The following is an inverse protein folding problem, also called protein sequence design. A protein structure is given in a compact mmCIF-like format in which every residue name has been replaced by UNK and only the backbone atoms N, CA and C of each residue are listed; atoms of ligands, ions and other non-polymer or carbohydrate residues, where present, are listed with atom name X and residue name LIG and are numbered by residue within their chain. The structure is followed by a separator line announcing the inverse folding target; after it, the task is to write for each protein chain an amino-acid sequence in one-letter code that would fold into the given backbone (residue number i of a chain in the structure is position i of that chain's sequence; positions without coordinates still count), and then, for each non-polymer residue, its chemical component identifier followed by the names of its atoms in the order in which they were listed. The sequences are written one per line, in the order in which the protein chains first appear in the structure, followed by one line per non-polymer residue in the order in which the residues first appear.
data_IF_566719824236
#
_entry.id   IF_566719824236
#
_cell.length_a   1.000
_cell.length_b   1.000
_cell.length_c   1.000
_cell.angle_alpha   90.00
_cell.angle_beta   90.00
_cell.angle_gamma   90.00
#
_symmetry.space_group_name_H-M   'P 1'
#
loop_
_entity.id
_entity.type
_entity.pdbx_description
1 polymer ?
#
# COMPACT_ATOMS: atom_id res chain seq x y z
N UNK A 1 1.71 -2.11 -25.55
CA UNK A 1 2.07 -2.51 -24.06
C UNK A 1 0.98 -3.54 -23.65
N UNK A 2 1.56 -4.61 -23.69
CA UNK A 2 0.56 -5.61 -23.68
C UNK A 2 1.12 -6.32 -21.89
N UNK A 3 -0.17 -6.67 -21.22
CA UNK A 3 -0.38 -7.07 -20.02
C UNK A 3 -0.36 -8.48 -20.25
N UNK A 4 1.16 -8.57 -19.31
CA UNK A 4 1.68 -10.04 -18.23
C UNK A 4 0.42 -11.19 -18.20
N UNK A 5 0.06 -11.97 -18.60
CA UNK A 5 -1.03 -13.08 -18.10
C UNK A 5 -0.80 -13.60 -17.29
N UNK A 6 -0.69 -13.53 -16.16
CA UNK A 6 -0.84 -14.61 -15.22
C UNK A 6 -1.08 -13.85 -13.34
N UNK A 7 -1.22 -12.36 -13.38
CA UNK A 7 -1.17 -11.68 -12.07
C UNK A 7 -2.57 -11.57 -11.62
N UNK A 8 -3.24 -11.54 -10.16
CA UNK A 8 -3.53 -11.06 -9.97
C UNK A 8 -3.88 -9.81 -9.59
N UNK A 9 -5.01 -8.71 -9.71
CA UNK A 9 -4.49 -7.55 -9.98
C UNK A 9 -3.38 -7.08 -8.52
N UNK A 10 -2.31 -6.29 -9.67
CA UNK A 10 -1.62 -6.13 -8.33
C UNK A 10 -2.19 -4.60 -7.68
N UNK A 11 -1.93 -5.12 -5.94
CA UNK A 11 -2.54 -4.37 -4.91
C UNK A 11 -2.10 -2.68 -4.75
N UNK A 12 -0.80 -2.44 -6.11
CA UNK A 12 -0.54 -1.29 -5.85
C UNK A 12 -1.43 0.18 -5.27
N UNK A 13 -2.24 0.03 -5.99
CA UNK A 13 -3.78 1.37 -5.52
C UNK A 13 -3.95 0.95 -4.25
N UNK A 14 -4.02 -0.24 -3.51
CA UNK A 14 -4.42 -0.34 -2.40
C UNK A 14 -3.19 0.24 -1.15
N UNK A 15 -2.28 -0.11 -1.50
CA UNK A 15 -0.76 0.27 -0.72
C UNK A 15 -1.35 1.47 0.16
N UNK A 16 -1.77 2.29 -0.42
CA UNK A 16 -2.11 3.88 0.96
C UNK A 16 -2.84 3.40 2.10
N UNK A 17 -3.81 2.59 1.42
CA UNK A 17 -4.81 2.59 2.27
C UNK A 17 -5.04 1.39 3.61
N UNK A 18 -3.85 0.68 3.09
CA UNK A 18 -3.61 -0.54 3.57
C UNK A 18 -2.60 0.10 4.71
N UNK A 19 -1.91 1.10 4.62
CA UNK A 19 -0.43 1.22 5.41
C UNK A 19 -1.54 2.49 6.51
N UNK A 20 -2.56 2.87 6.21
CA UNK A 20 -3.38 3.98 6.83
C UNK A 20 -4.00 2.99 7.82
N UNK A 21 -3.91 1.78 7.61
CA UNK A 21 -5.16 0.92 8.46
C UNK A 21 -6.81 1.35 7.87
N UNK A 22 -6.90 1.77 6.79
CA UNK A 22 -8.34 1.95 6.02
C UNK A 22 -9.16 0.96 5.17
N UNK A 23 -8.59 -0.29 4.72
CA UNK A 23 -8.98 -1.02 4.57
C UNK A 23 -9.72 -2.05 5.44
N UNK A 24 -11.06 -2.72 4.58
CA UNK A 24 -11.49 -3.79 5.34
C UNK A 24 -10.54 -5.04 5.64
N UNK A 25 -11.24 -6.31 6.38
CA UNK A 25 -10.44 -7.34 6.84
C UNK A 25 -10.26 -7.67 5.56
N UNK A 26 -11.29 -8.10 4.35
CA UNK A 26 -11.02 -8.84 3.44
C UNK A 26 -9.77 -8.24 2.60
N UNK A 27 -9.61 -7.05 2.49
CA UNK A 27 -8.99 -6.50 1.64
C UNK A 27 -7.62 -6.40 2.38
N UNK A 28 -7.24 -6.23 3.39
CA UNK A 28 -5.93 -6.58 4.26
C UNK A 28 -5.52 -7.80 3.98
N UNK A 29 -6.60 -8.79 4.14
CA UNK A 29 -6.12 -10.15 3.76
C UNK A 29 -5.45 -10.49 2.59
N UNK A 30 -5.91 -10.40 1.47
CA UNK A 30 -5.43 -10.27 -0.03
C UNK A 30 -4.29 -9.30 -0.28
N UNK A 31 -3.88 -8.12 0.61
CA UNK A 31 -2.60 -7.57 0.20
C UNK A 31 -1.80 -8.29 0.70
N UNK A 32 -2.22 -8.35 1.74
CA UNK A 32 -1.25 -9.33 3.19
C UNK A 32 -0.69 -10.77 2.08
N UNK A 33 -1.07 -11.39 1.76
CA UNK A 33 -1.17 -12.75 1.00
C UNK A 33 -0.67 -12.48 -0.22
N UNK A 34 -0.82 -10.92 -1.04
CA UNK A 34 0.25 -10.76 -2.25
C UNK A 34 1.32 -10.29 -2.33
N UNK A 35 1.70 -9.53 -0.75
CA UNK A 35 2.66 -8.94 -0.14
C UNK A 35 3.94 -10.17 -0.18
N UNK A 36 3.20 -11.05 0.21
CA UNK A 36 4.05 -12.57 0.76
C UNK A 36 4.84 -13.08 -0.99
N UNK A 37 4.10 -12.65 -1.70
CA UNK A 37 4.46 -13.86 -3.01
C UNK A 37 5.19 -12.96 -4.02
N UNK A 38 5.08 -11.51 -4.32
CA UNK A 38 5.47 -10.14 -4.87
C UNK A 38 6.68 -9.51 -4.85
N UNK A 39 7.85 -9.38 -4.90
CA UNK A 39 8.57 -8.43 -4.31
C UNK A 39 8.22 -7.50 -5.12
N UNK A 40 7.74 -6.75 -6.03
CA UNK A 40 7.61 -5.97 -7.07
C UNK A 40 6.97 -4.84 -6.01
N UNK A 41 5.43 -5.73 -5.48
CA UNK A 41 4.50 -5.32 -4.81
C UNK A 41 4.95 -4.41 -3.16
N UNK A 42 5.89 -5.83 -2.67
CA UNK A 42 6.74 -5.44 -1.24
C UNK A 42 7.82 -4.28 -1.56
N UNK A 43 8.34 -3.88 -2.44
CA UNK A 43 9.15 -2.94 -3.10
C UNK A 43 8.51 -0.93 -2.81
N UNK A 44 7.22 -1.68 -3.61
CA UNK A 44 6.55 -0.49 -3.46
C UNK A 44 5.87 -0.13 -2.06
N UNK A 45 5.43 -1.02 -1.41
CA UNK A 45 4.97 -1.07 -0.09
C UNK A 45 5.63 -0.21 0.82
N UNK A 46 7.49 -0.72 0.84
CA UNK A 46 8.26 -0.17 1.80
C UNK A 46 8.18 1.58 1.49
N UNK A 47 8.18 2.07 -0.05
CA UNK A 47 8.17 3.22 -0.46
C UNK A 47 6.87 4.05 0.28
N UNK A 48 5.80 3.48 0.27
CA UNK A 48 4.37 4.05 0.99
C UNK A 48 4.50 3.84 2.09
N UNK A 49 5.19 2.92 2.96
CA UNK A 49 5.21 2.56 4.64
C UNK A 49 6.34 3.82 4.97
N UNK A 50 7.31 4.16 4.35
CA UNK A 50 7.99 5.23 4.40
C UNK A 50 7.79 6.35 4.18
N UNK A 51 6.81 6.81 3.38
CA UNK A 51 6.02 7.84 3.37
C UNK A 51 5.09 8.64 4.80
N UNK A 52 4.68 7.47 5.03
CA UNK A 52 3.24 7.33 6.19
C UNK A 52 4.25 7.73 7.31
N UNK A 53 5.20 7.16 7.80
CA UNK A 53 6.21 6.98 8.66
C UNK A 53 6.42 9.07 8.78
N UNK A 54 6.39 9.61 7.62
CA UNK A 54 7.08 10.70 7.70
C UNK A 54 6.03 12.04 7.78
N UNK A 55 4.99 11.12 7.38
CA UNK A 55 2.77 12.13 7.86
C UNK A 55 2.98 11.92 9.29
N UNK A 56 3.20 11.14 9.93
CA UNK A 56 2.99 11.17 11.14
C UNK A 56 4.16 12.00 12.05
N UNK A 57 5.18 12.67 11.74
CA UNK A 57 5.95 13.84 12.29
C UNK A 57 5.23 15.08 12.19
N UNK A 58 3.96 14.89 11.50
CA UNK A 58 2.90 16.45 11.30
C UNK A 58 2.00 15.99 12.29
N UNK A 59 1.70 17.18 12.80
CA UNK A 59 -0.38 17.76 13.65
C UNK A 59 -0.73 17.83 12.36
N UNK A 60 -2.22 17.06 12.32
CA UNK A 60 -3.43 17.59 11.70
C UNK A 60 -3.41 19.26 11.41
N UNK A 61 -3.31 19.64 12.57
CA UNK A 61 -3.08 21.57 12.36
C UNK A 61 -1.85 22.11 11.40
N UNK A 62 -0.69 20.96 10.56
CA UNK A 62 -0.06 21.60 10.31
C UNK A 62 -0.25 21.06 8.86
N UNK A 63 -1.11 19.68 8.45
CA UNK A 63 -1.61 19.89 7.14
C UNK A 63 -2.81 20.37 6.50
N UNK A 64 -3.31 21.23 6.90
CA UNK A 64 -4.53 22.41 6.22
C UNK A 64 -3.59 23.94 5.97
N UNK A 65 -2.51 23.92 6.20
CA UNK A 65 -2.26 25.15 5.38
C UNK A 65 -1.51 24.84 3.86
#
# INVERSE_FOLDING_TARGET
MSADPGKDPHVRQLLGAYVLDALTAGETREVCRHLQTCDGCAADYVQVAEAVSLLALLGEEELLE
#
